data_IF_445526402238
#
_entry.id   IF_445526402238
#
_cell.length_a   1.000
_cell.length_b   1.000
_cell.length_c   1.000
_cell.angle_alpha   90.00
_cell.angle_beta   90.00
_cell.angle_gamma   90.00
#
_symmetry.space_group_name_H-M   'P 1'
#
loop_
_entity.id
_entity.type
_entity.pdbx_description
1 polymer ?
#
# COMPACT_ATOMS: atom_id res chain seq x y z
N UNK A 1 -26.72 -19.90 2.82
CA UNK A 1 -26.42 -18.25 3.16
C UNK A 1 -26.76 -17.51 4.46
N UNK A 2 -26.34 -16.57 5.36
CA UNK A 2 -26.86 -16.12 6.51
C UNK A 2 -28.48 -15.33 5.64
N UNK A 3 -28.66 -15.43 6.98
CA UNK A 3 -30.46 -14.85 6.91
C UNK A 3 -30.56 -13.47 7.81
N UNK A 4 -29.75 -13.44 8.61
CA UNK A 4 -29.43 -11.75 9.34
C UNK A 4 -28.50 -11.31 9.44
N UNK A 5 -28.74 -10.01 10.01
CA UNK A 5 -27.51 -9.37 9.93
C UNK A 5 -26.18 -10.16 10.98
N UNK A 6 -26.65 -10.73 12.16
CA UNK A 6 -25.40 -11.10 13.06
C UNK A 6 -24.97 -12.30 12.53
N UNK A 7 -26.03 -12.94 11.89
CA UNK A 7 -25.39 -14.24 10.68
C UNK A 7 -24.34 -13.91 10.14
N UNK A 8 -24.65 -12.81 9.41
CA UNK A 8 -23.53 -12.30 8.07
C UNK A 8 -22.46 -11.69 8.65
N UNK A 9 -22.45 -11.06 9.96
CA UNK A 9 -21.42 -10.36 10.38
C UNK A 9 -20.22 -11.36 10.78
N UNK A 10 -21.44 -12.70 11.43
CA UNK A 10 -20.12 -13.96 11.88
C UNK A 10 -19.63 -14.70 10.48
N UNK A 11 -20.45 -14.56 9.65
CA UNK A 11 -19.59 -15.29 8.32
C UNK A 11 -18.66 -14.41 7.50
N UNK A 12 -18.96 -12.88 7.84
CA UNK A 12 -17.91 -12.29 7.43
C UNK A 12 -16.47 -12.11 7.76
N UNK A 13 -16.60 -12.48 9.09
CA UNK A 13 -15.47 -12.38 10.12
C UNK A 13 -15.00 -13.73 10.05
N UNK A 14 -15.34 -14.94 10.07
CA UNK A 14 -14.94 -16.69 9.72
C UNK A 14 -14.07 -16.42 8.54
N UNK A 15 -15.02 -15.87 7.16
CA UNK A 15 -14.62 -15.75 5.65
C UNK A 15 -12.87 -14.94 5.61
N UNK A 16 -12.88 -14.11 6.49
CA UNK A 16 -11.83 -12.98 6.44
C UNK A 16 -10.51 -13.86 7.03
N UNK A 17 -11.18 -14.67 8.15
CA UNK A 17 -9.89 -15.10 8.95
C UNK A 17 -9.55 -16.14 7.84
N UNK A 18 -10.36 -17.08 7.35
CA UNK A 18 -9.98 -17.98 6.55
C UNK A 18 -9.05 -17.58 5.55
N UNK A 19 -9.47 -16.46 4.61
CA UNK A 19 -8.70 -16.59 3.16
C UNK A 19 -7.22 -15.15 3.93
N UNK A 20 -7.15 -15.00 5.22
CA UNK A 20 -5.97 -14.61 5.55
C UNK A 20 -5.06 -15.70 6.17
N UNK A 21 -5.50 -16.76 6.64
CA UNK A 21 -5.09 -17.31 7.23
C UNK A 21 -4.73 -18.95 6.46
N UNK A 22 -5.51 -19.38 5.33
CA UNK A 22 -4.79 -20.34 4.09
C UNK A 22 -5.31 -19.90 2.87
N UNK A 23 -4.82 -18.60 2.38
CA UNK A 23 -4.77 -17.84 1.19
C UNK A 23 -3.53 -16.86 1.36
N UNK A 24 -4.09 -15.96 2.59
CA UNK A 24 -2.58 -15.04 1.75
C UNK A 24 -1.26 -14.99 2.71
N UNK A 25 -1.53 -15.96 4.15
CA UNK A 25 -0.73 -15.68 4.81
C UNK A 25 0.10 -17.14 4.73
N UNK A 26 -0.65 -18.31 3.97
CA UNK A 26 -0.17 -19.65 3.87
C UNK A 26 1.07 -19.77 3.57
N UNK A 27 1.63 -20.75 4.29
CA UNK A 27 3.69 -20.77 4.54
C UNK A 27 4.38 -19.84 4.71
N UNK A 28 3.47 -18.38 5.13
CA UNK A 28 4.44 -17.18 4.77
C UNK A 28 4.74 -17.13 6.33
N UNK A 29 5.96 -17.04 6.72
CA UNK A 29 6.69 -16.86 8.07
C UNK A 29 6.24 -15.64 8.86
N UNK A 30 5.25 -15.88 9.93
CA UNK A 30 4.70 -14.74 10.74
C UNK A 30 5.30 -13.46 11.09
N UNK A 31 7.11 -13.98 11.00
CA UNK A 31 8.52 -12.75 11.40
C UNK A 31 8.34 -11.94 9.93
N UNK A 32 7.72 -12.14 9.26
CA UNK A 32 7.68 -11.33 7.90
C UNK A 32 6.75 -10.00 7.91
N UNK A 33 5.86 -10.36 8.28
CA UNK A 33 4.79 -9.45 8.90
C UNK A 33 4.03 -9.03 10.04
N UNK A 34 4.66 -9.28 11.42
CA UNK A 34 4.61 -8.99 12.61
C UNK A 34 4.56 -7.60 13.10
N UNK A 35 5.76 -7.18 12.58
CA UNK A 35 5.89 -6.06 13.34
C UNK A 35 5.92 -4.79 11.86
N UNK A 36 6.37 -3.27 12.67
CA UNK A 36 5.79 -2.41 11.54
C UNK A 36 6.97 -2.12 10.42
N UNK A 37 6.37 -1.72 9.15
CA UNK A 37 7.49 -1.87 8.40
C UNK A 37 8.58 -0.39 8.72
N UNK A 38 9.46 -0.73 8.33
CA UNK A 38 10.30 0.51 8.27
C UNK A 38 10.11 1.36 7.40
N UNK A 39 10.43 2.57 7.55
CA UNK A 39 10.09 3.38 6.64
C UNK A 39 11.92 4.46 6.30
N UNK A 40 11.65 4.57 5.03
CA UNK A 40 13.10 5.77 4.41
C UNK A 40 12.08 6.73 3.82
N UNK A 41 12.47 8.05 4.29
CA UNK A 41 11.75 9.23 3.90
C UNK A 41 13.48 9.67 2.95
N UNK A 42 12.90 10.20 1.51
CA UNK A 42 13.54 10.99 0.28
C UNK A 42 13.35 12.23 0.45
N UNK A 43 13.57 12.90 -0.62
CA UNK A 43 13.42 14.05 -0.94
C UNK A 43 11.90 14.24 -0.73
N UNK A 44 11.73 15.63 -0.71
CA UNK A 44 10.36 16.63 -0.85
C UNK A 44 11.00 17.07 -2.05
N UNK A 45 9.52 16.88 -2.83
CA UNK A 45 9.44 17.91 -4.44
C UNK A 45 7.93 19.11 -3.08
N UNK A 46 8.86 20.29 -3.72
CA UNK A 46 8.15 21.49 -3.15
C UNK A 46 7.10 21.93 -4.16
N UNK A 47 6.05 22.50 -4.01
CA UNK A 47 5.11 22.96 -5.20
C UNK A 47 5.13 24.62 -4.49
N UNK A 48 4.73 25.16 -5.47
CA UNK A 48 3.67 26.87 -5.38
C UNK A 48 2.08 26.16 -5.75
N UNK A 49 1.81 24.83 -5.42
CA UNK A 49 0.60 24.53 -5.97
C UNK A 49 -0.32 24.45 -4.77
N UNK A 50 -0.28 24.73 -3.45
CA UNK A 50 -0.22 23.87 -2.11
C UNK A 50 -0.64 22.70 -2.08
N UNK A 51 0.55 22.23 -2.29
CA UNK A 51 0.42 20.76 -2.00
C UNK A 51 2.01 20.55 -2.02
N UNK A 52 2.85 19.45 -1.40
CA UNK A 52 4.19 18.72 -1.48
C UNK A 52 3.46 17.31 -1.75
N UNK A 53 5.38 16.62 -2.37
CA UNK A 53 5.46 15.15 -2.69
C UNK A 53 6.70 14.67 -2.09
N UNK A 54 6.87 14.12 -0.82
CA UNK A 54 7.30 13.22 -0.29
C UNK A 54 8.02 12.15 -0.80
N UNK A 55 8.90 11.86 -1.01
CA UNK A 55 9.77 10.57 -1.78
C UNK A 55 9.43 9.36 -0.36
N UNK A 56 9.61 8.53 -0.43
CA UNK A 56 9.59 7.10 0.62
C UNK A 56 9.66 5.95 -0.29
N UNK A 57 10.48 4.82 0.35
CA UNK A 57 10.34 3.58 0.56
C UNK A 57 10.27 2.95 1.72
N UNK A 58 9.67 1.57 1.66
CA UNK A 58 8.90 1.15 2.75
C UNK A 58 8.95 -0.21 2.93
N UNK A 59 9.36 -1.16 4.05
CA UNK A 59 9.69 -2.34 3.85
C UNK A 59 8.62 -3.49 3.89
N UNK A 60 8.31 -3.89 2.70
CA UNK A 60 7.28 -4.76 2.57
C UNK A 60 7.58 -6.37 2.74
N UNK A 61 8.56 -6.65 2.98
CA UNK A 61 8.97 -7.72 3.26
C UNK A 61 10.66 -8.12 3.69
N UNK A 62 11.60 -9.10 4.29
CA UNK A 62 13.01 -9.03 3.96
C UNK A 62 13.53 -8.66 2.92
N UNK A 63 14.61 -7.40 3.10
CA UNK A 63 15.06 -7.12 1.51
C UNK A 63 13.87 -6.32 0.55
N UNK A 64 12.97 -6.88 0.70
CA UNK A 64 11.77 -6.11 -0.49
C UNK A 64 11.64 -4.38 -0.20
N UNK A 65 11.91 -3.44 -0.27
CA UNK A 65 11.43 -2.31 -0.38
C UNK A 65 9.83 -1.88 -1.40
N UNK A 66 9.57 -0.97 -1.46
CA UNK A 66 8.26 -0.45 -1.92
C UNK A 66 8.43 0.85 -2.06
N UNK A 67 9.46 1.57 -2.87
CA UNK A 67 8.81 3.04 -3.66
C UNK A 67 7.79 3.67 -3.46
N UNK A 68 7.65 5.02 -2.73
CA UNK A 68 6.27 5.02 -2.79
C UNK A 68 6.35 7.03 -3.10
N UNK A 69 5.05 7.24 -3.34
CA UNK A 69 4.80 9.11 -3.38
C UNK A 69 4.09 9.14 -2.32
N UNK A 70 4.08 10.10 -1.05
CA UNK A 70 3.27 10.65 -0.30
C UNK A 70 2.73 12.07 -0.57
N UNK A 71 1.72 12.75 -1.79
CA UNK A 71 0.91 13.99 -1.62
C UNK A 71 0.50 14.31 -0.25
N UNK A 72 0.69 15.57 0.45
CA UNK A 72 0.23 16.01 1.08
C UNK A 72 -0.04 17.75 0.61
N UNK A 73 -1.27 18.02 1.47
CA UNK A 73 -1.32 19.46 1.71
C UNK A 73 0.00 20.07 2.29
N UNK A 74 0.12 21.22 1.69
CA UNK A 74 1.20 22.03 1.76
C UNK A 74 1.27 22.79 3.52
N UNK A 75 -0.06 22.81 4.00
CA UNK A 75 -0.46 23.15 5.19
C UNK A 75 -1.58 22.03 5.99
N UNK A 76 -1.35 21.66 7.02
CA UNK A 76 -1.77 20.27 7.06
C UNK A 76 -2.10 21.10 9.02
N UNK A 77 -4.17 21.13 8.99
CA UNK A 77 -4.35 22.05 10.75
C UNK A 77 -4.23 20.66 11.42
N UNK A 78 -4.29 19.94 11.94
CA UNK A 78 -4.98 18.61 12.70
C UNK A 78 -4.50 17.74 12.08
N UNK A 79 -5.42 16.36 12.39
CA UNK A 79 -5.86 15.11 11.60
C UNK A 79 -6.77 15.33 10.41
N UNK A 80 -5.97 14.36 9.76
CA UNK A 80 -6.65 14.74 8.13
C UNK A 80 -7.15 13.07 7.74
N UNK A 81 -7.69 13.19 6.67
CA UNK A 81 -8.38 11.58 5.82
C UNK A 81 -7.16 11.55 5.10
N UNK A 82 -6.14 9.92 5.17
CA UNK A 82 -5.82 9.49 4.34
C UNK A 82 -6.06 8.61 3.17
N UNK A 83 -5.41 8.50 2.54
CA UNK A 83 -5.79 7.55 1.10
C UNK A 83 -4.79 6.43 0.26
N UNK A 84 -4.78 5.33 0.29
CA UNK A 84 -3.74 4.23 -0.25
C UNK A 84 -4.34 4.20 -1.48
N UNK A 85 -3.29 5.01 -2.75
CA UNK A 85 -3.51 5.17 -4.04
C UNK A 85 -3.25 3.64 -5.08
N UNK A 86 -3.63 3.04 -5.65
CA UNK A 86 -2.92 2.24 -6.25
C UNK A 86 -3.23 2.24 -7.98
N UNK A 87 -2.69 1.91 -8.70
CA UNK A 87 -2.26 1.69 -9.92
C UNK A 87 -2.82 0.50 -10.72
N UNK A 88 -3.79 0.42 -12.24
CA UNK A 88 -3.67 -0.43 -12.73
C UNK A 88 -2.24 -1.63 -13.17
N UNK A 89 -2.87 -1.69 -14.22
CA UNK A 89 -1.83 -2.51 -15.69
C UNK A 89 -1.40 -1.09 -16.03
N UNK A 90 -0.48 -0.22 -15.89
CA UNK A 90 -0.05 1.17 -16.21
C UNK A 90 1.04 1.27 -16.99
N UNK A 91 1.68 -0.16 -17.26
CA UNK A 91 3.37 -0.59 -17.59
C UNK A 91 4.02 0.72 -16.89
N UNK A 92 5.27 0.91 -18.17
CA UNK A 92 6.57 1.67 -17.34
C UNK A 92 6.50 2.90 -16.73
N UNK A 93 5.12 3.45 -16.76
CA UNK A 93 5.17 4.63 -16.08
C UNK A 93 4.53 4.59 -14.40
N UNK A 94 4.26 3.19 -13.98
CA UNK A 94 3.72 3.01 -12.89
C UNK A 94 3.26 4.32 -12.23
N UNK A 95 3.90 4.52 -10.87
CA UNK A 95 3.13 5.51 -10.15
C UNK A 95 3.11 7.02 -10.75
N UNK A 96 4.07 7.49 -11.69
CA UNK A 96 4.03 8.45 -12.10
C UNK A 96 3.67 8.36 -13.47
N UNK A 97 2.38 7.49 -13.79
CA UNK A 97 1.66 7.81 -14.72
C UNK A 97 0.58 9.48 -14.09
N UNK A 98 0.18 9.83 -15.54
CA UNK A 98 -0.17 11.21 -15.26
C UNK A 98 -1.72 11.26 -14.46
N UNK A 99 -2.35 9.96 -15.41
CA UNK A 99 -3.89 10.70 -14.53
C UNK A 99 -4.39 9.85 -13.02
N UNK A 100 -2.99 9.25 -12.99
CA UNK A 100 -2.73 8.66 -11.39
C UNK A 100 -2.40 9.94 -10.43
N UNK A 101 -1.07 10.50 -11.25
CA UNK A 101 -0.58 11.45 -10.21
C UNK A 101 -1.86 12.44 -10.04
N UNK A 102 -2.99 13.05 -10.86
CA UNK A 102 -3.85 14.07 -10.97
C UNK A 102 -4.81 13.73 -10.02
N UNK A 103 -5.01 12.24 -9.90
CA UNK A 103 -5.43 11.88 -8.82
C UNK A 103 -5.21 12.12 -7.26
N UNK A 104 -3.91 12.12 -7.27
CA UNK A 104 -3.14 11.94 -5.75
C UNK A 104 -3.01 13.77 -5.25
N UNK A 105 -2.68 14.26 -6.19
CA UNK A 105 -2.81 15.97 -6.37
C UNK A 105 -4.07 16.59 -6.04
N UNK A 106 -5.38 15.68 -6.51
CA UNK A 106 -6.46 16.57 -6.20
C UNK A 106 -6.93 16.10 -5.07
N UNK A 107 -6.21 14.91 -4.31
CA UNK A 107 -7.07 14.54 -2.96
C UNK A 107 -5.87 15.40 -1.72
N UNK A 108 -4.64 15.61 -2.17
CA UNK A 108 -3.84 17.02 -1.63
C UNK A 108 -4.36 18.09 -1.02
N UNK A 109 -5.07 18.40 -2.49
CA UNK A 109 -5.28 20.09 -2.58
C UNK A 109 -6.83 20.17 -2.12
N UNK A 110 -7.85 18.83 -1.56
CA UNK A 110 -8.59 18.57 -1.02
C UNK A 110 -8.27 18.52 0.90
N UNK A 111 -6.91 18.30 1.28
CA UNK A 111 -6.74 18.55 2.30
C UNK A 111 -6.73 17.08 3.13
N UNK A 112 -6.46 16.33 1.97
CA UNK A 112 -5.94 14.92 2.45
C UNK A 112 -4.72 14.38 2.05
N UNK A 113 -3.97 13.32 2.95
CA UNK A 113 -2.44 12.54 2.79
C UNK A 113 -3.10 11.00 1.53
N UNK A 114 -2.17 11.22 0.62
CA UNK A 114 -2.51 10.57 -0.73
C UNK A 114 -0.92 9.80 -0.73
N UNK A 115 -1.05 8.69 -0.46
CA UNK A 115 0.30 7.78 -0.55
C UNK A 115 -0.02 7.14 -1.74
N UNK A 116 0.44 6.83 -2.86
CA UNK A 116 1.02 6.27 -3.73
C UNK A 116 1.91 5.60 -4.19
N UNK A 117 2.00 4.05 -3.45
CA UNK A 117 3.25 3.01 -3.86
C UNK A 117 3.37 2.59 -5.07
N UNK A 118 4.73 2.25 -5.90
CA UNK A 118 4.58 1.48 -6.83
C UNK A 118 4.48 0.10 -6.61
N UNK A 119 3.94 -0.01 -8.38
CA UNK A 119 3.57 -1.82 -8.40
C UNK A 119 4.62 -2.37 -8.54
N UNK A 120 4.61 -3.86 -8.38
CA UNK A 120 5.78 -5.04 -9.38
C UNK A 120 5.43 -4.82 -10.50
N UNK A 121 6.18 -4.67 -11.13
CA UNK A 121 6.60 -4.96 -12.93
C UNK A 121 6.66 -3.68 -13.31
N UNK A 122 6.47 -2.24 -12.42
CA UNK A 122 6.37 -1.45 -13.01
C UNK A 122 7.18 -0.13 -12.11
N UNK A 123 7.51 0.93 -13.29
CA UNK A 123 8.27 2.19 -12.41
C UNK A 123 9.76 1.47 -11.94
N UNK A 124 9.57 1.99 -10.83
CA UNK A 124 11.03 1.62 -10.01
C UNK A 124 11.24 0.23 -9.81
N UNK A 125 10.12 -0.63 -9.83
CA UNK A 125 9.74 -2.12 -9.65
C UNK A 125 9.60 -2.61 -11.23
N UNK A 126 10.28 -1.72 -11.91
CA UNK A 126 10.05 -2.58 -13.43
C UNK A 126 11.20 -3.53 -14.07
N UNK A 127 11.95 -4.34 -13.05
CA UNK A 127 12.99 -5.01 -13.35
C UNK A 127 12.97 -6.48 -13.52
N UNK A 128 13.16 -7.35 -13.97
CA UNK A 128 13.42 -8.88 -14.34
C UNK A 128 12.84 -9.44 -13.11
N UNK A 129 13.53 -9.26 -11.93
CA UNK A 129 13.00 -9.62 -10.66
C UNK A 129 11.92 -9.52 -9.76
N UNK A 130 11.32 -8.56 -10.33
CA UNK A 130 9.68 -7.77 -9.80
C UNK A 130 8.60 -8.34 -10.82
N UNK A 131 8.61 -9.00 -11.65
CA UNK A 131 8.22 -9.91 -12.71
C UNK A 131 7.06 -10.48 -11.81
N UNK A 132 5.71 -10.30 -12.18
CA UNK A 132 4.76 -10.80 -11.31
C UNK A 132 4.28 -12.30 -11.14
N UNK A 133 4.59 -12.58 -12.23
CA UNK A 133 4.49 -14.20 -12.69
C UNK A 133 5.52 -14.83 -11.52
N UNK A 134 6.56 -14.04 -11.35
CA UNK A 134 7.88 -14.63 -10.46
C UNK A 134 7.29 -15.65 -9.06
N UNK A 135 6.16 -14.90 -8.77
CA UNK A 135 5.27 -15.30 -7.18
C UNK A 135 4.88 -16.56 -7.41
N UNK A 136 5.21 -17.44 -8.41
CA UNK A 136 4.79 -19.00 -8.65
C UNK A 136 5.97 -19.72 -8.29
N UNK A 137 7.35 -19.03 -7.64
CA UNK A 137 8.39 -19.72 -7.25
C UNK A 137 8.06 -19.78 -5.44
N UNK A 138 7.77 -19.00 -5.22
CA UNK A 138 7.24 -18.82 -3.84
C UNK A 138 6.22 -20.76 -3.59
N UNK A 139 4.99 -20.15 -4.39
CA UNK A 139 4.23 -20.83 -4.37
C UNK A 139 4.34 -22.53 -4.31
N UNK A 140 5.60 -22.93 -5.37
CA UNK A 140 6.45 -24.17 -5.33
C UNK A 140 6.74 -24.53 -4.28
N UNK A 141 7.28 -23.54 -3.18
CA UNK A 141 8.18 -23.68 -1.76
C UNK A 141 6.90 -23.66 -1.13
N UNK A 142 5.61 -23.73 -1.41
CA UNK A 142 4.73 -23.94 -0.20
C UNK A 142 4.59 -22.48 0.69
N UNK A 143 4.82 -21.19 -0.49
CA UNK A 143 4.38 -20.19 0.54
C UNK A 143 3.52 -19.10 -0.20
N UNK A 144 2.69 -18.59 -0.20
CA UNK A 144 1.79 -18.05 -1.23
C UNK A 144 2.52 -16.67 -1.51
N UNK A 145 2.82 -16.90 -2.72
CA UNK A 145 3.34 -15.67 -3.81
C UNK A 145 2.33 -14.55 -3.67
N UNK A 146 0.70 -14.55 -3.25
CA UNK A 146 0.04 -13.52 -3.25
C UNK A 146 0.12 -12.45 -2.06
N UNK A 147 0.66 -13.45 -0.84
CA UNK A 147 1.53 -12.29 0.16
C UNK A 147 1.96 -11.10 -0.03
N UNK A 148 2.99 -11.33 -1.08
CA UNK A 148 3.51 -9.98 -1.57
C UNK A 148 3.09 -8.98 -1.84
N UNK A 149 2.53 -9.12 -2.35
CA UNK A 149 1.24 -8.02 -3.18
C UNK A 149 0.31 -7.55 -1.88
N UNK A 150 -0.49 -8.48 -1.12
CA UNK A 150 -0.66 -8.07 -0.19
C UNK A 150 0.02 -7.53 1.36
N UNK A 151 1.40 -7.70 0.96
CA UNK A 151 1.87 -6.77 2.42
C UNK A 151 2.51 -5.72 2.13
N UNK A 152 2.84 -5.45 0.11
CA UNK A 152 3.59 -4.76 0.05
C UNK A 152 1.92 -3.43 0.26
N UNK A 153 0.67 -4.16 0.05
CA UNK A 153 -0.34 -2.57 0.00
C UNK A 153 -0.63 -2.75 1.80
N UNK A 154 -0.43 -3.80 2.47
CA UNK A 154 -1.20 -3.33 3.88
C UNK A 154 -0.37 -2.55 4.94
N UNK A 155 1.69 -2.48 3.98
CA UNK A 155 2.56 -1.95 4.64
C UNK A 155 2.38 -0.16 4.09
N UNK A 156 1.45 -0.03 2.75
CA UNK A 156 1.28 1.14 2.52
C UNK A 156 -0.25 2.27 3.46
N UNK A 157 -1.25 1.12 4.18
CA UNK A 157 -1.41 1.61 5.09
C UNK A 157 -0.87 1.43 6.64
N UNK A 158 -0.02 1.06 7.02
CA UNK A 158 0.80 0.90 8.10
C UNK A 158 1.51 2.36 7.72
N UNK A 159 1.83 2.65 7.06
CA UNK A 159 2.87 3.83 7.02
C UNK A 159 1.35 4.93 6.94
N UNK A 160 0.62 5.08 6.49
CA UNK A 160 -1.00 5.98 6.76
C UNK A 160 -0.76 6.21 8.22
N UNK A 161 -1.01 5.19 8.52
CA UNK A 161 -1.22 5.13 10.04
C UNK A 161 -0.51 5.53 10.83
N UNK A 162 0.84 5.27 10.97
CA UNK A 162 1.98 5.65 11.83
C UNK A 162 2.57 7.24 11.13
N UNK A 163 1.81 7.82 10.20
CA UNK A 163 1.86 9.69 9.93
C UNK A 163 0.97 10.16 10.94
N UNK A 164 2.01 11.09 11.56
CA UNK A 164 1.45 12.33 12.73
C UNK A 164 -0.02 13.02 12.77
N UNK A 165 -0.15 13.10 11.13
CA UNK A 165 -1.24 13.57 10.34
C UNK A 165 -2.39 13.09 10.41
N UNK A 166 -2.56 11.82 9.98
CA UNK A 166 -3.63 10.94 9.53
C UNK A 166 -4.46 10.87 11.28
N UNK A 167 -5.69 11.28 10.35
CA UNK A 167 -6.89 10.46 11.64
C UNK A 167 -7.29 9.09 11.30
N UNK A 168 -6.60 8.01 12.10
CA UNK A 168 -6.99 6.69 12.26
C UNK A 168 -8.12 6.42 11.87
N UNK A 169 -9.45 6.96 12.07
CA UNK A 169 -10.65 6.58 11.36
C UNK A 169 -11.26 6.82 9.92
N UNK A 170 -10.69 7.18 9.56
CA UNK A 170 -10.64 7.94 8.10
C UNK A 170 -9.29 7.58 7.07
N UNK A 171 -9.08 6.42 7.12
CA UNK A 171 -7.78 5.43 5.89
C UNK A 171 -8.73 5.22 4.92
#
# INVERSE_FOLDING_TARGET
MPKTADEWIKKSDELRQDILKKIVYYGVPKKWYKDNPQIVWGDTIETDKGYIIRKLRYSALPNLWIPALLYEPKEIKGKVPAILNVNGHVGPPGKTQDYEQIRCINLAKRGMLALHPEWLVFGELGTDDFKHNRLAYLDLCGATGLSVFYLAMKRGIDVLEMNQNTDPKRI
#
